data_IF_632319733754
#
_entry.id   IF_632319733754
#
_cell.length_a   1.000
_cell.length_b   1.000
_cell.length_c   1.000
_cell.angle_alpha   90.00
_cell.angle_beta   90.00
_cell.angle_gamma   90.00
#
_symmetry.space_group_name_H-M   'P 1'
#
loop_
_entity.id
_entity.type
_entity.pdbx_description
1 polymer ?
#
# COMPACT_ATOMS: atom_id res chain seq x y z
N UNK A 1 33.14 71.75 -27.31
CA UNK A 1 33.63 70.47 -26.38
C UNK A 1 32.38 69.50 -26.74
N UNK A 2 32.48 68.82 -28.20
CA UNK A 2 33.56 67.74 -28.62
C UNK A 2 32.80 66.72 -28.14
N UNK A 3 32.50 65.68 -29.02
CA UNK A 3 32.35 65.12 -29.93
C UNK A 3 31.08 64.05 -30.91
N UNK A 4 30.64 64.32 -31.63
CA UNK A 4 30.38 63.97 -33.40
C UNK A 4 29.48 62.51 -32.98
N UNK A 5 28.14 62.96 -33.41
CA UNK A 5 27.57 62.67 -34.89
C UNK A 5 27.82 61.21 -35.46
N UNK A 6 26.58 60.40 -35.87
CA UNK A 6 25.18 61.01 -36.99
C UNK A 6 24.60 59.79 -37.41
N UNK A 7 23.36 60.15 -37.49
CA UNK A 7 22.56 60.18 -38.83
C UNK A 7 22.12 58.83 -39.17
N UNK A 8 20.71 58.23 -39.22
CA UNK A 8 19.57 58.99 -40.64
C UNK A 8 20.33 57.89 -41.68
N UNK A 9 19.65 57.34 -42.76
CA UNK A 9 18.15 57.49 -43.15
C UNK A 9 17.72 56.38 -44.27
N UNK A 10 16.39 56.14 -44.32
CA UNK A 10 15.68 55.73 -45.60
C UNK A 10 16.19 54.38 -46.70
N UNK A 11 15.75 53.69 -47.01
CA UNK A 11 14.09 53.90 -48.02
C UNK A 11 14.43 54.11 -49.20
N UNK A 12 14.25 53.35 -50.18
CA UNK A 12 13.65 53.59 -51.89
C UNK A 12 14.59 52.64 -52.35
N UNK A 13 13.59 51.07 -52.93
CA UNK A 13 13.13 51.79 -54.23
C UNK A 13 14.50 52.02 -55.82
N UNK A 14 14.66 50.76 -56.15
CA UNK A 14 14.24 50.46 -57.52
C UNK A 14 15.06 49.58 -58.32
N UNK A 15 13.90 48.92 -59.09
CA UNK A 15 14.34 47.70 -59.87
C UNK A 15 15.66 48.01 -61.32
N UNK A 16 16.09 47.50 -61.73
CA UNK A 16 16.74 47.45 -63.30
C UNK A 16 17.41 46.27 -63.70
N UNK A 17 16.95 45.86 -64.77
CA UNK A 17 17.19 44.58 -65.04
C UNK A 17 18.93 44.46 -65.74
N UNK A 18 19.23 43.53 -65.76
CA UNK A 18 19.46 42.67 -67.08
C UNK A 18 21.13 41.78 -66.70
N UNK A 19 20.76 40.54 -68.05
CA UNK A 19 21.78 39.82 -67.88
C UNK A 19 22.53 38.90 -67.12
N UNK A 20 21.95 37.38 -67.52
CA UNK A 20 23.11 36.35 -67.34
C UNK A 20 24.00 36.23 -68.05
N UNK A 21 25.25 35.29 -67.96
CA UNK A 21 25.38 33.81 -67.80
C UNK A 21 26.61 33.77 -66.88
N UNK A 22 26.27 32.05 -66.62
CA UNK A 22 27.45 30.46 -66.71
C UNK A 22 28.50 30.77 -65.45
N UNK A 23 28.62 29.37 -65.11
CA UNK A 23 29.86 28.96 -65.04
C UNK A 23 30.28 28.71 -63.38
N UNK A 24 30.68 28.06 -62.52
CA UNK A 24 31.04 26.70 -62.78
C UNK A 24 30.94 25.81 -61.57
N UNK A 25 30.69 24.52 -62.14
CA UNK A 25 30.52 23.19 -60.46
C UNK A 25 31.84 23.04 -59.90
N UNK A 26 32.11 23.35 -58.67
CA UNK A 26 32.96 21.91 -57.95
C UNK A 26 32.07 21.45 -56.98
N UNK A 27 32.19 20.17 -56.45
CA UNK A 27 31.50 19.40 -55.63
C UNK A 27 31.88 19.20 -54.30
N UNK A 28 30.99 19.23 -53.11
CA UNK A 28 31.35 18.80 -51.90
C UNK A 28 30.23 17.71 -51.07
N UNK A 29 31.05 16.08 -51.00
CA UNK A 29 30.68 15.31 -50.04
C UNK A 29 29.20 15.47 -49.48
N UNK A 30 28.20 14.80 -49.70
CA UNK A 30 27.29 14.11 -49.23
C UNK A 30 27.41 13.31 -47.81
N UNK A 31 27.01 13.93 -47.16
CA UNK A 31 27.27 13.41 -45.14
C UNK A 31 25.98 13.01 -45.09
N UNK A 32 26.04 11.27 -45.44
CA UNK A 32 24.79 10.59 -44.81
C UNK A 32 24.41 10.54 -43.51
N UNK A 33 23.62 11.28 -43.31
CA UNK A 33 23.50 10.53 -41.32
C UNK A 33 22.23 9.56 -41.38
N UNK A 34 23.30 8.35 -41.16
CA UNK A 34 22.63 7.17 -40.55
C UNK A 34 22.02 7.47 -39.32
N UNK A 35 20.73 7.01 -39.65
CA UNK A 35 19.81 7.09 -38.01
C UNK A 35 19.99 6.01 -37.55
N UNK A 36 20.44 6.12 -36.02
CA UNK A 36 20.80 4.55 -35.28
C UNK A 36 19.47 4.32 -34.93
N UNK A 37 18.61 2.88 -35.36
CA UNK A 37 17.78 2.33 -34.72
C UNK A 37 18.20 2.66 -32.88
N UNK A 38 16.66 3.28 -32.50
CA UNK A 38 16.85 3.41 -30.97
C UNK A 38 16.93 1.60 -30.63
N UNK A 39 17.52 1.52 -29.19
CA UNK A 39 18.34 0.81 -28.99
C UNK A 39 16.73 0.01 -28.25
N UNK A 40 16.27 -1.15 -28.45
CA UNK A 40 14.97 -1.52 -27.81
C UNK A 40 15.51 -2.06 -26.89
N UNK A 41 14.94 -1.93 -25.52
CA UNK A 41 15.19 -1.99 -24.05
C UNK A 41 14.83 -3.39 -24.31
N UNK A 42 15.82 -4.27 -23.81
CA UNK A 42 16.09 -5.30 -23.88
C UNK A 42 15.06 -5.95 -22.90
N UNK A 43 14.20 -7.47 -23.39
CA UNK A 43 12.90 -8.38 -22.51
C UNK A 43 13.46 -7.82 -20.96
N UNK A 44 14.35 -8.73 -20.85
CA UNK A 44 15.14 -8.89 -19.26
C UNK A 44 15.12 -7.47 -18.39
N UNK A 45 15.30 -6.20 -19.30
CA UNK A 45 15.65 -5.17 -18.88
C UNK A 45 14.02 -4.72 -18.26
N UNK A 46 13.28 -4.78 -18.70
CA UNK A 46 11.62 -4.71 -18.73
C UNK A 46 11.68 -5.15 -17.73
N UNK A 47 11.76 -6.77 -18.02
CA UNK A 47 11.11 -7.23 -16.79
C UNK A 47 11.47 -7.08 -15.32
N UNK A 48 12.48 -6.90 -15.66
CA UNK A 48 13.53 -5.60 -14.26
C UNK A 48 12.71 -4.95 -13.51
N UNK A 49 12.37 -4.05 -14.76
CA UNK A 49 11.92 -2.63 -14.38
C UNK A 49 10.30 -2.93 -13.60
N UNK A 50 9.58 -3.84 -14.43
CA UNK A 50 8.63 -3.92 -14.06
C UNK A 50 8.34 -4.37 -12.21
N UNK A 51 9.17 -5.64 -12.25
CA UNK A 51 9.40 -6.27 -11.27
C UNK A 51 10.01 -5.41 -9.75
N UNK A 52 11.10 -3.95 -9.78
CA UNK A 52 11.31 -2.91 -9.15
C UNK A 52 9.72 -2.37 -8.75
N UNK A 53 9.23 -1.83 -9.41
CA UNK A 53 7.78 -1.20 -9.45
C UNK A 53 6.87 -1.86 -8.93
N UNK A 54 6.72 -2.97 -9.03
CA UNK A 54 5.58 -3.84 -8.36
C UNK A 54 6.41 -4.05 -6.96
N UNK A 55 7.89 -4.21 -6.57
CA UNK A 55 7.98 -4.62 -5.21
C UNK A 55 7.72 -3.52 -4.11
N UNK A 56 7.40 -2.33 -4.52
CA UNK A 56 7.14 -1.41 -3.31
C UNK A 56 5.61 -1.83 -3.12
N UNK A 57 4.88 -2.50 -4.15
CA UNK A 57 3.84 -2.84 -3.34
C UNK A 57 3.59 -4.06 -2.90
N UNK A 58 4.17 -4.79 -2.75
CA UNK A 58 4.08 -6.04 -1.83
C UNK A 58 5.42 -6.18 -0.14
N UNK A 59 4.62 -6.73 0.61
CA UNK A 59 5.27 -6.70 2.18
C UNK A 59 6.39 -7.35 1.98
N UNK A 60 8.02 -7.48 2.48
CA UNK A 60 8.88 -8.27 2.68
C UNK A 60 8.89 -9.53 3.00
N UNK A 61 7.72 -9.73 3.64
CA UNK A 61 7.64 -11.25 4.04
C UNK A 61 6.81 -11.65 2.68
N UNK A 62 5.99 -11.52 1.79
CA UNK A 62 4.97 -12.32 0.96
C UNK A 62 6.59 -11.92 -0.10
N UNK A 63 7.37 -11.20 -0.37
CA UNK A 63 8.44 -11.74 -1.38
C UNK A 63 9.51 -12.66 -1.28
N UNK A 64 10.20 -12.65 -0.07
CA UNK A 64 10.39 -13.66 0.61
C UNK A 64 10.12 -14.85 1.19
N UNK A 65 8.65 -15.35 0.69
CA UNK A 65 7.50 -16.49 0.99
C UNK A 65 7.91 -16.62 -0.41
N UNK A 66 7.63 -16.07 -1.67
CA UNK A 66 7.50 -16.39 -3.09
C UNK A 66 8.95 -16.67 -3.36
N UNK A 67 10.19 -16.18 -2.70
CA UNK A 67 11.41 -16.78 -2.93
C UNK A 67 11.45 -18.10 -2.22
N UNK A 68 11.43 -18.47 -0.74
CA UNK A 68 11.93 -19.39 -0.44
C UNK A 68 11.05 -20.62 -0.61
N UNK A 69 9.67 -20.61 -0.25
CA UNK A 69 8.93 -22.03 -0.61
C UNK A 69 7.09 -21.55 -1.01
N UNK A 70 7.31 -21.00 -2.55
CA UNK A 70 6.22 -20.41 -2.74
C UNK A 70 5.09 -21.52 -3.34
N UNK A 71 5.47 -22.85 -2.96
CA UNK A 71 4.42 -23.60 -2.99
C UNK A 71 3.77 -23.65 -1.56
N UNK A 72 3.84 -23.69 0.04
CA UNK A 72 3.02 -23.34 0.81
C UNK A 72 1.93 -22.92 0.84
N UNK A 73 1.30 -22.87 1.42
CA UNK A 73 -0.44 -22.07 1.77
C UNK A 73 -0.41 -21.66 3.00
N UNK A 74 0.64 -22.07 4.00
CA UNK A 74 0.62 -21.05 5.29
C UNK A 74 1.58 -21.59 6.23
N UNK A 75 2.17 -20.66 6.68
CA UNK A 75 3.42 -20.45 7.87
C UNK A 75 2.53 -20.36 8.70
N UNK A 76 3.22 -20.55 10.09
CA UNK A 76 2.71 -20.51 11.44
C UNK A 76 4.52 -19.57 12.36
N UNK A 77 4.66 -18.03 12.30
CA UNK A 77 5.74 -17.15 12.32
C UNK A 77 5.42 -16.64 14.03
N UNK A 78 6.40 -16.34 14.66
CA UNK A 78 6.68 -16.45 15.78
C UNK A 78 7.43 -14.37 15.84
N UNK A 79 6.24 -14.07 16.58
CA UNK A 79 6.71 -12.29 16.39
C UNK A 79 5.71 -11.50 17.05
N UNK A 80 5.79 -10.17 16.43
CA UNK A 80 5.39 -9.67 17.50
C UNK A 80 4.40 -8.29 15.97
N UNK A 81 3.27 -8.12 16.37
CA UNK A 81 2.46 -7.37 15.75
C UNK A 81 2.20 -6.48 16.29
N UNK A 82 2.08 -4.98 15.18
CA UNK A 82 1.98 -3.81 15.70
C UNK A 82 1.00 -3.26 14.52
N UNK A 83 -0.83 -3.07 14.94
CA UNK A 83 -1.80 -2.38 14.23
C UNK A 83 -1.75 -0.93 14.85
N UNK A 84 -1.61 0.24 14.13
CA UNK A 84 -1.81 1.42 14.11
C UNK A 84 -3.25 2.02 13.65
N UNK A 85 -3.92 2.45 14.25
CA UNK A 85 -5.03 3.42 13.14
C UNK A 85 -5.06 4.92 13.61
N UNK A 86 -5.41 5.32 12.64
CA UNK A 86 -5.01 6.87 12.38
C UNK A 86 -6.31 7.56 12.09
N UNK A 87 -6.62 8.06 13.47
CA UNK A 87 -7.70 9.07 13.38
C UNK A 87 -7.47 10.48 13.05
N UNK A 88 -8.59 10.81 11.77
CA UNK A 88 -8.80 12.21 11.55
C UNK A 88 -8.48 12.41 10.26
N UNK A 89 -7.82 11.24 9.44
CA UNK A 89 -7.53 11.12 8.01
C UNK A 89 -9.19 11.16 7.14
N UNK A 90 -9.89 10.44 7.60
CA UNK A 90 -10.88 10.14 7.07
C UNK A 90 -12.09 11.89 6.65
N UNK A 91 -11.61 11.80 8.06
CA UNK A 91 -12.11 13.51 8.20
C UNK A 91 -11.55 14.77 7.10
N UNK A 92 -10.29 14.53 7.60
CA UNK A 92 -9.71 15.53 6.10
C UNK A 92 -9.76 15.13 4.62
N UNK A 93 -10.02 13.83 4.37
CA UNK A 93 -10.11 13.53 3.05
C UNK A 93 -11.62 14.11 2.62
N UNK A 94 -12.25 13.79 3.32
CA UNK A 94 -14.12 14.05 2.91
C UNK A 94 -13.98 16.30 2.89
N UNK A 95 -13.12 16.41 3.71
CA UNK A 95 -13.28 18.46 3.73
C UNK A 95 -12.67 18.59 2.14
N UNK A 96 -11.26 17.63 2.21
CA UNK A 96 -10.44 18.19 1.01
C UNK A 96 -11.37 17.95 -0.20
N UNK A 97 -12.01 16.46 -0.07
CA UNK A 97 -12.66 16.46 -1.60
C UNK A 97 -13.56 17.29 -1.85
N UNK A 98 -14.23 18.39 -1.08
CA UNK A 98 -14.76 19.21 -1.60
C UNK A 98 -14.08 20.65 -2.61
N UNK A 99 -12.78 20.24 -2.80
CA UNK A 99 -12.11 21.04 -3.18
C UNK A 99 -11.59 20.45 -4.82
N UNK A 100 -12.27 19.71 -5.47
CA UNK A 100 -11.60 18.96 -6.24
C UNK A 100 -10.17 18.58 -6.74
N UNK A 101 -9.49 18.52 -7.58
CA UNK A 101 -8.50 17.80 -7.81
C UNK A 101 -7.63 18.53 -7.32
N UNK A 102 -7.18 19.75 -6.89
CA UNK A 102 -6.56 20.06 -6.15
C UNK A 102 -6.66 19.65 -4.58
N UNK A 103 -7.66 19.45 -4.10
CA UNK A 103 -7.97 19.06 -2.48
C UNK A 103 -7.21 17.08 -2.69
N UNK A 104 -7.46 16.48 -3.92
CA UNK A 104 -7.29 14.64 -4.11
C UNK A 104 -5.55 15.27 -4.14
N UNK A 105 -4.87 15.76 -5.08
CA UNK A 105 -3.50 15.68 -4.55
C UNK A 105 -3.40 16.16 -3.25
N UNK A 106 -3.60 16.78 -2.60
CA UNK A 106 -3.10 17.62 -1.15
C UNK A 106 -3.70 16.57 -0.21
N UNK A 107 -4.77 15.42 -0.34
CA UNK A 107 -4.44 14.46 0.24
C UNK A 107 -3.36 13.45 0.37
N UNK A 108 -2.98 13.15 -0.98
CA UNK A 108 -2.26 12.06 -0.91
C UNK A 108 -0.97 12.44 -0.61
N UNK A 109 -0.04 14.02 -1.15
CA UNK A 109 0.99 14.55 -0.37
C UNK A 109 0.80 14.61 1.01
N UNK A 110 -0.29 14.78 1.97
CA UNK A 110 -0.06 14.53 3.21
C UNK A 110 -0.22 13.67 3.43
N UNK A 111 -0.77 12.32 3.14
CA UNK A 111 -1.13 11.38 3.76
C UNK A 111 0.14 10.46 3.27
N UNK A 112 0.82 10.83 2.39
CA UNK A 112 2.35 9.64 1.86
C UNK A 112 3.35 10.48 2.90
N UNK A 113 3.37 11.84 3.08
CA UNK A 113 4.58 12.98 3.86
C UNK A 113 4.40 12.09 5.39
N UNK A 114 2.94 11.94 5.97
CA UNK A 114 2.81 11.25 7.31
C UNK A 114 3.09 9.68 7.66
N UNK A 115 2.68 9.38 6.14
CA UNK A 115 3.31 7.82 6.24
C UNK A 115 4.47 7.31 6.32
N UNK A 116 5.46 8.38 5.28
CA UNK A 116 6.57 7.81 5.05
C UNK A 116 7.09 7.91 6.44
N UNK A 117 7.49 9.63 6.95
CA UNK A 117 7.56 9.64 8.48
C UNK A 117 7.14 8.38 9.67
N UNK A 118 6.49 8.00 9.39
CA UNK A 118 5.78 7.01 10.65
C UNK A 118 6.41 5.50 9.94
N UNK A 119 6.50 5.39 9.04
CA UNK A 119 7.61 3.79 8.49
C UNK A 119 8.49 4.14 8.35
N UNK A 120 9.40 5.41 8.31
CA UNK A 120 10.67 5.39 8.49
C UNK A 120 11.15 5.16 10.12
N UNK A 121 10.36 4.98 11.20
CA UNK A 121 10.28 4.85 12.50
C UNK A 121 10.10 3.22 12.78
N UNK A 122 9.05 2.91 11.78
CA UNK A 122 8.82 1.10 11.89
C UNK A 122 10.02 0.51 11.31
N UNK A 123 10.46 1.21 10.37
CA UNK A 123 11.88 0.41 9.70
C UNK A 123 13.33 0.73 10.23
N UNK A 124 13.15 2.29 11.07
CA UNK A 124 14.18 2.26 11.92
C UNK A 124 14.56 0.65 13.25
N UNK A 125 13.16 0.42 13.55
CA UNK A 125 13.05 -0.92 13.96
C UNK A 125 13.15 -2.55 13.85
N UNK A 126 13.50 -2.14 12.56
CA UNK A 126 13.11 -4.01 11.91
C UNK A 126 11.68 -4.04 11.04
N UNK A 127 11.20 -2.95 11.65
CA UNK A 127 9.92 -3.39 11.14
C UNK A 127 9.23 -3.77 9.89
N UNK A 128 8.56 -4.42 9.45
CA UNK A 128 7.91 -4.28 7.91
C UNK A 128 6.60 -4.00 7.69
N UNK A 129 5.80 -3.38 7.10
CA UNK A 129 4.74 -3.22 6.09
C UNK A 129 4.37 -4.12 5.76
N UNK A 130 3.18 -4.92 6.79
CA UNK A 130 2.20 -5.45 5.63
C UNK A 130 1.01 -5.55 5.09
N UNK A 131 0.21 -4.52 5.70
CA UNK A 131 -0.84 -4.44 4.82
C UNK A 131 -1.21 -2.46 5.28
N UNK A 132 -1.56 -1.77 4.31
CA UNK A 132 -2.85 -0.35 4.72
C UNK A 132 -4.22 -1.07 4.62
N UNK A 133 -4.50 -0.77 5.76
CA UNK A 133 -6.27 -0.41 6.35
C UNK A 133 -6.95 0.58 6.32
N UNK A 134 -6.51 1.25 4.80
CA UNK A 134 -6.88 2.41 4.62
C UNK A 134 -5.89 3.42 4.76
N UNK A 135 -6.71 4.17 6.29
CA UNK A 135 -5.61 5.14 7.20
C UNK A 135 -4.80 4.26 8.21
N UNK A 136 -5.06 2.81 8.57
CA UNK A 136 -4.25 2.16 9.13
C UNK A 136 -2.98 1.39 9.02
N UNK A 137 -2.11 1.32 9.82
CA UNK A 137 -0.64 0.61 9.33
C UNK A 137 -0.45 -0.62 9.98
N UNK A 138 -0.36 -2.04 9.34
CA UNK A 138 -0.42 -3.06 9.92
C UNK A 138 1.25 -3.62 9.77
N UNK A 139 1.76 -3.94 10.85
CA UNK A 139 2.91 -3.76 10.61
C UNK A 139 3.97 -5.28 11.51
N UNK A 140 4.70 -5.77 11.23
CA UNK A 140 5.47 -6.88 11.86
C UNK A 140 6.65 -7.30 12.19
N UNK A 141 6.80 -7.55 13.30
CA UNK A 141 8.23 -7.30 13.66
C UNK A 141 8.86 -9.12 13.76
N UNK A 142 9.93 -9.43 13.41
CA UNK A 142 10.50 -10.91 13.33
C UNK A 142 11.94 -11.09 14.33
N UNK A 143 12.26 -11.66 14.41
CA UNK A 143 13.71 -12.07 15.11
C UNK A 143 13.95 -12.03 16.40
N UNK A 144 14.99 -11.58 16.78
CA UNK A 144 15.85 -11.62 18.47
C UNK A 144 14.41 -10.12 18.85
N UNK A 145 14.55 -9.61 20.58
CA UNK A 145 13.69 -8.58 20.59
C UNK A 145 12.54 -8.05 19.93
N UNK A 146 11.93 -8.79 19.23
CA UNK A 146 10.56 -8.33 18.32
C UNK A 146 9.99 -7.68 19.18
N UNK A 147 9.56 -8.42 20.85
CA UNK A 147 8.25 -7.46 21.41
C UNK A 147 9.20 -6.23 21.38
N UNK A 148 10.15 -5.61 22.08
CA UNK A 148 10.37 -4.75 22.57
C UNK A 148 10.92 -3.74 21.36
N UNK A 149 11.15 -4.36 20.11
CA UNK A 149 10.86 -2.87 18.65
C UNK A 149 9.73 -2.87 18.33
N UNK A 150 8.60 -3.62 18.29
CA UNK A 150 7.67 -3.58 18.13
C UNK A 150 6.56 -2.13 18.99
N UNK A 151 7.30 -2.33 20.76
CA UNK A 151 6.72 -1.46 21.32
C UNK A 151 7.41 0.12 21.33
N UNK A 152 9.13 0.02 20.83
CA UNK A 152 9.61 0.95 20.50
C UNK A 152 9.32 1.77 19.18
N UNK A 153 9.04 1.11 18.32
CA UNK A 153 8.57 1.75 16.92
C UNK A 153 7.16 1.99 17.68
N UNK A 154 5.67 1.43 18.27
CA UNK A 154 4.74 2.10 18.34
C UNK A 154 4.59 3.55 19.32
N UNK A 155 5.54 3.56 20.45
CA UNK A 155 6.26 4.90 21.07
C UNK A 155 6.56 5.76 20.16
N UNK A 156 7.58 5.56 19.74
CA UNK A 156 8.27 6.69 18.28
C UNK A 156 7.57 7.45 17.42
N UNK A 157 6.32 6.29 16.37
CA UNK A 157 5.38 6.38 15.78
C UNK A 157 4.64 7.73 16.34
N UNK A 158 4.05 7.30 17.28
CA UNK A 158 3.08 8.43 18.17
C UNK A 158 3.89 9.46 18.52
N UNK A 159 4.90 9.46 18.86
CA UNK A 159 6.20 10.76 19.23
C UNK A 159 6.06 11.41 18.43
N UNK A 160 6.11 10.67 16.99
CA UNK A 160 6.49 11.54 15.64
C UNK A 160 5.02 12.42 15.20
N UNK A 161 4.30 11.49 14.93
CA UNK A 161 2.53 11.74 14.97
C UNK A 161 2.37 13.52 15.75
N UNK A 162 2.70 13.44 16.77
CA UNK A 162 2.63 14.44 17.74
C UNK A 162 2.78 15.97 17.40
N UNK A 163 4.48 15.87 16.61
CA UNK A 163 5.12 16.72 15.67
C UNK A 163 4.06 16.94 14.51
N UNK A 164 4.23 15.96 13.69
CA UNK A 164 3.63 16.35 12.53
C UNK A 164 2.70 15.84 12.13
N UNK A 165 1.60 15.73 12.90
CA UNK A 165 0.12 15.35 12.77
C UNK A 165 -0.29 16.96 13.11
N UNK A 166 0.00 17.80 13.12
CA UNK A 166 -0.51 18.90 12.99
C UNK A 166 -0.48 20.05 11.78
N UNK A 167 -2.17 20.13 10.85
CA UNK A 167 -1.44 19.68 9.61
C UNK A 167 -2.14 21.14 9.10
N UNK A 168 -2.16 22.40 9.00
CA UNK A 168 -2.54 23.31 8.09
C UNK A 168 -2.95 23.41 6.54
N UNK A 169 -4.38 22.79 6.69
CA UNK A 169 -4.60 22.20 4.34
C UNK A 169 -5.55 23.15 4.39
N UNK A 170 -5.51 23.34 3.03
CA UNK A 170 -6.75 23.64 2.37
C UNK A 170 -7.83 23.86 3.07
N UNK A 171 -8.32 23.07 3.50
CA UNK A 171 -9.80 22.69 4.28
C UNK A 171 -9.37 23.08 5.47
N UNK A 172 -8.68 23.86 5.98
CA UNK A 172 -8.46 24.37 7.44
C UNK A 172 -7.78 23.01 8.35
N UNK A 173 -7.80 23.29 9.66
CA UNK A 173 -6.66 22.85 10.42
C UNK A 173 -6.99 21.35 10.98
N UNK A 174 -6.45 20.44 10.98
CA UNK A 174 -6.53 19.31 10.94
C UNK A 174 -5.54 18.98 12.48
N UNK A 175 -5.72 17.71 13.04
CA UNK A 175 -4.92 17.71 14.16
C UNK A 175 -5.07 15.94 13.89
N UNK A 176 -3.87 15.07 13.61
CA UNK A 176 -4.30 13.32 13.76
C UNK A 176 -3.59 13.03 14.94
N UNK A 177 -4.63 12.04 14.85
CA UNK A 177 -4.38 10.98 16.37
C UNK A 177 -4.03 9.62 16.15
N UNK A 178 -2.91 8.99 16.78
CA UNK A 178 -3.56 7.38 16.58
C UNK A 178 -3.80 6.63 18.24
N UNK A 179 -4.59 5.46 17.50
CA UNK A 179 -4.74 4.46 18.95
C UNK A 179 -3.57 3.15 17.84
N UNK A 180 -3.25 2.71 19.16
CA UNK A 180 -1.79 1.51 18.37
C UNK A 180 -2.26 0.09 19.38
N UNK A 181 -2.51 -0.96 18.65
CA UNK A 181 -2.00 -2.10 20.08
C UNK A 181 -1.46 -3.15 19.01
N UNK A 182 -0.66 -3.49 19.99
CA UNK A 182 0.50 -4.71 20.10
C UNK A 182 0.30 -6.15 20.67
N UNK A 183 0.85 -7.04 20.13
CA UNK A 183 0.85 -8.44 20.65
C UNK A 183 1.83 -9.26 20.19
N UNK A 184 2.37 -9.87 20.71
CA UNK A 184 3.68 -10.98 20.68
C UNK A 184 2.56 -12.10 20.85
N UNK A 185 3.75 -12.93 19.87
CA UNK A 185 2.71 -14.42 19.97
C UNK A 185 3.47 -15.11 18.60
N UNK A 186 2.38 -16.31 18.08
CA UNK A 186 2.53 -17.19 17.18
C UNK A 186 1.76 -16.52 16.32
N UNK A 187 2.12 -16.33 15.48
CA UNK A 187 0.97 -15.93 14.30
C UNK A 187 0.74 -16.86 12.78
N UNK A 188 -0.81 -17.07 12.52
CA UNK A 188 -0.66 -17.92 11.09
C UNK A 188 -0.91 -17.18 9.73
N UNK A 189 0.04 -17.19 9.32
CA UNK A 189 -0.04 -16.43 7.83
C UNK A 189 -0.58 -17.59 7.07
N UNK A 190 -1.12 -16.83 5.88
CA UNK A 190 -1.92 -17.82 4.39
C UNK A 190 -1.49 -16.79 3.27
N UNK A 191 -1.03 -17.85 2.36
CA UNK A 191 -0.44 -17.59 0.76
C UNK A 191 -1.37 -17.95 0.22
N UNK A 192 -2.12 -17.73 -0.50
CA UNK A 192 -3.86 -17.97 -0.60
C UNK A 192 -3.98 -17.45 -1.92
N UNK A 193 -5.02 -18.18 -3.32
CA UNK A 193 -5.78 -18.19 -4.04
C UNK A 193 -4.37 -18.24 -5.37
N UNK A 194 -5.37 -18.55 -6.62
CA UNK A 194 -5.38 -18.71 -7.61
C UNK A 194 -4.52 -17.36 -8.66
N UNK A 195 -5.69 -17.01 -9.26
CA UNK A 195 -5.19 -15.17 -10.41
C UNK A 195 -4.04 -14.76 -9.60
N UNK A 196 -3.79 -14.23 -8.09
CA UNK A 196 -2.59 -13.99 -7.48
C UNK A 196 -2.47 -14.57 -6.13
N UNK A 197 -1.85 -14.71 -5.22
CA UNK A 197 -1.07 -15.22 -4.06
C UNK A 197 -1.37 -13.75 -3.50
N UNK A 198 -2.56 -14.16 -2.54
CA UNK A 198 -2.56 -12.90 -1.27
C UNK A 198 -2.11 -13.39 -0.02
N UNK A 199 -1.59 -12.59 0.30
CA UNK A 199 -1.09 -12.76 2.21
C UNK A 199 -2.08 -12.55 2.80
N UNK A 200 -2.26 -13.45 3.40
CA UNK A 200 -3.52 -13.48 4.79
C UNK A 200 -2.85 -13.75 6.10
N UNK A 201 -2.92 -13.12 7.00
CA UNK A 201 -3.23 -13.00 8.71
C UNK A 201 -3.77 -13.48 8.74
N UNK A 202 -4.25 -14.19 10.45
CA UNK A 202 -5.62 -14.51 11.15
C UNK A 202 -5.53 -15.90 12.20
N UNK A 203 -6.63 -16.00 12.94
CA UNK A 203 -6.39 -16.86 13.97
C UNK A 203 -5.49 -16.08 15.27
N UNK A 204 -5.66 -16.53 16.44
CA UNK A 204 -6.11 -15.95 17.63
C UNK A 204 -5.07 -14.95 18.02
N UNK A 205 -3.74 -14.97 17.59
CA UNK A 205 -2.68 -14.06 17.83
C UNK A 205 -2.74 -12.48 17.10
N UNK A 206 -3.72 -12.74 15.80
CA UNK A 206 -4.03 -12.07 14.82
C UNK A 206 -5.07 -10.79 15.80
N UNK A 207 -5.92 -11.14 15.72
CA UNK A 207 -7.55 -11.30 16.70
C UNK A 207 -7.25 -10.37 17.99
N UNK A 208 -6.28 -10.92 18.97
CA UNK A 208 -5.57 -10.39 19.88
C UNK A 208 -5.11 -9.09 19.51
N UNK A 209 -4.21 -8.71 18.19
CA UNK A 209 -3.65 -7.40 17.74
C UNK A 209 -4.83 -6.38 17.69
N UNK A 210 -5.54 -7.26 16.62
CA UNK A 210 -6.98 -5.97 16.92
C UNK A 210 -7.67 -5.40 17.65
N UNK A 211 -7.63 -6.47 19.00
CA UNK A 211 -8.28 -5.84 20.22
C UNK A 211 -7.90 -5.18 20.98
N UNK A 212 -6.47 -5.27 21.19
CA UNK A 212 -5.77 -4.14 21.50
C UNK A 212 -5.68 -3.08 20.87
N UNK A 213 -5.62 -2.83 19.80
CA UNK A 213 -5.92 -1.51 19.07
C UNK A 213 -7.37 -1.11 19.31
N UNK A 214 -8.27 -1.69 18.99
CA UNK A 214 -9.70 -1.16 19.55
C UNK A 214 -10.10 -0.86 20.24
N UNK A 215 -9.49 -1.53 21.83
CA UNK A 215 -9.54 -1.14 23.11
C UNK A 215 -8.67 0.24 23.17
N UNK A 216 -7.79 0.61 22.59
CA UNK A 216 -6.56 1.70 23.00
C UNK A 216 -7.41 3.35 21.97
N UNK A 217 -7.66 4.13 23.06
CA UNK A 217 -8.16 5.42 22.67
C UNK A 217 -7.13 6.35 21.97
N UNK A 218 -7.21 7.37 20.91
CA UNK A 218 -7.16 8.03 20.30
C UNK A 218 -5.25 8.91 21.31
N UNK A 219 -4.20 8.32 20.92
CA UNK A 219 -3.14 8.88 21.60
C UNK A 219 -2.44 7.64 22.73
N UNK A 220 -3.43 6.77 22.83
CA UNK A 220 -2.88 5.16 23.68
C UNK A 220 -2.22 4.50 22.95
N UNK A 221 -1.18 3.17 23.85
CA UNK A 221 -0.73 2.62 22.70
C UNK A 221 -1.09 1.10 24.05
N UNK A 222 -1.58 0.12 23.74
CA UNK A 222 -2.04 -0.96 24.42
C UNK A 222 -1.32 -2.42 24.05
N UNK A 223 -0.35 -3.14 24.80
CA UNK A 223 0.26 -4.26 24.67
C UNK A 223 -0.36 -5.31 25.25
N UNK A 224 -0.51 -6.15 24.61
CA UNK A 224 -1.18 -7.36 25.23
C UNK A 224 -0.54 -8.12 26.64
N UNK A 225 -0.69 -8.66 27.57
CA UNK A 225 0.18 -9.24 28.62
C UNK A 225 1.17 -9.91 27.85
N UNK A 226 0.96 -10.71 27.05
CA UNK A 226 2.29 -11.77 26.98
C UNK A 226 3.25 -10.69 26.29
N UNK A 227 2.92 -9.43 25.37
CA UNK A 227 3.87 -8.45 24.94
C UNK A 227 4.46 -7.69 26.31
N UNK A 228 3.45 -7.30 27.40
CA UNK A 228 3.64 -6.65 28.13
C UNK A 228 5.05 -7.53 29.62
N UNK A 229 4.70 -9.07 29.15
CA UNK A 229 5.30 -10.09 30.20
C UNK A 229 7.07 -10.20 30.12
N UNK A 230 7.02 -9.35 28.82
CA UNK A 230 8.94 -9.13 28.16
C UNK A 230 9.22 -7.57 28.28
N UNK A 231 8.45 -6.85 28.49
CA UNK A 231 8.92 -5.61 28.47
C UNK A 231 9.24 -5.30 30.23
N UNK A 232 10.43 -4.35 29.87
CA UNK A 232 10.29 -3.57 32.09
C UNK A 232 9.42 -3.19 32.27
N UNK A 233 9.04 -3.28 33.55
CA UNK A 233 7.67 -2.91 33.94
C UNK A 233 7.43 -1.24 34.37
N UNK A 234 8.94 -0.86 34.00
CA UNK A 234 9.11 0.87 34.08
C UNK A 234 8.30 1.62 32.71
N UNK A 235 8.05 0.62 31.35
CA UNK A 235 7.24 1.55 30.67
C UNK A 235 6.09 1.08 30.45
N UNK A 236 5.13 0.04 31.44
CA UNK A 236 3.88 -0.07 31.71
C UNK A 236 3.35 0.67 32.67
N UNK A 237 1.94 0.93 32.06
CA UNK A 237 1.56 1.78 32.74
C UNK A 237 -0.03 1.24 33.37
N UNK A 238 -1.01 1.85 33.55
CA UNK A 238 -1.85 1.14 33.72
C UNK A 238 -2.81 -0.50 32.65
N UNK A 239 -3.48 -1.14 33.52
CA UNK A 239 -4.20 -2.42 32.78
C UNK A 239 -5.16 -1.50 31.92
N UNK A 240 -5.89 -1.93 31.04
CA UNK A 240 -7.16 -1.38 30.22
C UNK A 240 -7.66 -2.18 28.94
N UNK A 241 -8.86 -2.85 29.65
CA UNK A 241 -9.21 -4.15 29.01
C UNK A 241 -8.82 -5.13 29.45
N UNK A 242 -8.40 -6.44 27.99
CA UNK A 242 -7.33 -7.42 28.27
C UNK A 242 -5.60 -6.92 28.34
N UNK A 243 -5.58 -5.73 28.04
CA UNK A 243 -4.00 -5.18 27.63
C UNK A 243 -3.40 -4.49 29.00
N UNK A 244 -2.25 -3.71 28.64
CA UNK A 244 -1.34 -2.86 29.35
C UNK A 244 -1.42 -1.67 28.77
N UNK A 245 -1.30 -0.37 29.29
CA UNK A 245 -0.93 0.90 28.95
C UNK A 245 0.52 0.57 28.57
N UNK A 246 1.00 1.33 26.93
CA UNK A 246 2.63 1.47 27.38
C UNK A 246 3.09 3.10 27.61
N UNK A 247 3.21 3.41 28.72
CA UNK A 247 3.13 4.88 29.36
C UNK A 247 4.77 5.44 28.54
N UNK A 248 5.96 4.80 28.42
CA UNK A 248 6.84 5.24 27.97
C UNK A 248 7.68 4.53 26.80
N UNK A 249 8.60 4.89 26.01
CA UNK A 249 9.62 3.44 25.20
C UNK A 249 10.53 3.26 26.19
N UNK A 250 10.27 1.62 25.54
CA UNK A 250 11.38 0.77 26.14
C UNK A 250 12.87 1.24 25.83
N UNK A 251 13.95 0.93 26.29
CA UNK A 251 15.34 1.32 26.30
C UNK A 251 15.76 0.88 25.04
N UNK A 252 16.32 1.88 23.98
CA UNK A 252 17.28 1.42 22.64
C UNK A 252 17.92 0.23 22.70
N UNK A 253 17.37 -1.01 21.64
CA UNK A 253 18.23 -2.23 21.91
C UNK A 253 18.98 -2.27 20.58
N UNK A 254 20.49 -2.77 20.61
CA UNK A 254 21.34 -3.29 19.75
C UNK A 254 20.59 -5.01 19.23
N UNK A 255 20.05 -4.51 18.18
CA UNK A 255 19.35 -5.91 17.28
C UNK A 255 20.19 -5.80 15.86
N UNK A 256 20.72 -7.06 15.52
CA UNK A 256 20.80 -7.25 13.94
C UNK A 256 19.77 -7.07 12.69
N UNK A 257 19.74 -5.90 12.22
CA UNK A 257 18.98 -5.73 11.47
C UNK A 257 18.86 -6.64 10.36
N UNK A 258 17.77 -7.21 9.63
CA UNK A 258 17.86 -8.21 8.68
C UNK A 258 17.92 -7.61 7.36
N UNK A 259 19.33 -6.95 6.81
CA UNK A 259 19.14 -6.27 5.48
C UNK A 259 19.47 -7.41 4.48
N UNK A 260 18.22 -8.62 4.48
CA UNK A 260 18.68 -9.15 3.13
C UNK A 260 17.87 -8.88 2.25
N UNK A 261 17.76 -8.31 1.04
CA UNK A 261 17.74 -8.17 0.16
C UNK A 261 17.40 -9.36 -0.72
N UNK A 262 16.21 -9.65 -1.12
CA UNK A 262 15.58 -10.90 -2.03
C UNK A 262 15.73 -10.66 -3.40
N UNK A 263 16.95 -10.94 -4.25
CA UNK A 263 16.93 -10.81 -5.78
C UNK A 263 15.45 -11.05 -6.48
N UNK A 264 14.64 -10.06 -7.34
CA UNK A 264 13.84 -10.79 -8.16
C UNK A 264 13.57 -10.94 -8.93
N UNK A 265 15.17 -11.16 -9.66
CA UNK A 265 15.51 -12.23 -10.88
C UNK A 265 14.85 -13.82 -10.70
N UNK A 266 14.92 -14.03 -9.69
CA UNK A 266 14.54 -15.65 -9.18
C UNK A 266 12.74 -15.61 -8.72
N UNK A 267 11.95 -14.85 -8.83
CA UNK A 267 10.66 -14.75 -8.56
C UNK A 267 9.92 -14.04 -9.48
N UNK A 268 8.85 -14.66 -9.70
CA UNK A 268 7.44 -13.85 -10.42
C UNK A 268 6.94 -13.13 -9.17
N UNK A 269 7.37 -11.87 -8.59
CA UNK A 269 6.45 -11.12 -7.57
C UNK A 269 5.04 -10.80 -8.04
N UNK A 270 4.77 -10.00 -9.53
CA UNK A 270 3.52 -10.11 -9.97
C UNK A 270 2.42 -10.98 -9.41
N UNK A 271 3.07 -12.25 -9.44
CA UNK A 271 1.70 -13.08 -8.87
C UNK A 271 1.72 -12.65 -7.33
N UNK A 272 2.04 -11.97 -6.62
CA UNK A 272 1.61 -11.39 -5.34
C UNK A 272 0.74 -10.39 -5.24
N UNK A 273 0.10 -9.65 -6.58
CA UNK A 273 -0.35 -9.01 -6.80
C UNK A 273 -1.56 -9.01 -7.47
N UNK A 274 -2.85 -8.37 -7.02
CA UNK A 274 -3.93 -8.52 -7.75
C UNK A 274 -4.03 -7.91 -9.33
N UNK A 275 -4.58 -8.96 -9.76
CA UNK A 275 -4.28 -8.58 -11.53
C UNK A 275 -4.55 -7.39 -11.97
N UNK A 276 -5.96 -6.69 -11.82
CA UNK A 276 -6.18 -5.29 -12.39
C UNK A 276 -5.12 -4.74 -11.58
N UNK A 277 -4.90 -4.25 -10.34
CA UNK A 277 -4.03 -3.68 -9.66
C UNK A 277 -2.58 -3.70 -10.58
N UNK A 278 -1.72 -4.77 -10.66
CA UNK A 278 -0.69 -5.05 -11.62
C UNK A 278 -0.79 -4.38 -12.83
N UNK A 279 -2.06 -4.64 -13.64
CA UNK A 279 -1.92 -3.94 -15.10
C UNK A 279 -2.03 -2.56 -14.65
N UNK A 280 -2.91 -1.98 -13.88
CA UNK A 280 -2.83 -0.54 -13.61
C UNK A 280 -1.19 -0.01 -13.46
N UNK A 281 -0.66 -0.34 -12.29
CA UNK A 281 0.81 -0.14 -12.04
C UNK A 281 1.63 -0.21 -13.12
N UNK A 282 1.50 -1.04 -14.00
CA UNK A 282 2.38 -1.82 -15.12
C UNK A 282 1.96 -0.44 -16.10
N UNK A 283 0.76 0.07 -15.96
CA UNK A 283 0.63 1.09 -16.99
C UNK A 283 1.14 2.53 -16.98
N UNK A 284 1.56 2.41 -15.80
CA UNK A 284 2.21 3.84 -15.42
C UNK A 284 1.42 4.39 -14.15
N UNK A 285 2.18 5.35 -13.53
CA UNK A 285 1.38 6.41 -12.43
C UNK A 285 0.11 7.15 -12.92
N UNK A 286 -1.17 6.87 -12.26
CA UNK A 286 -1.96 8.15 -12.65
C UNK A 286 -1.86 9.06 -11.79
N UNK A 287 -2.66 10.39 -12.09
CA UNK A 287 -3.14 10.90 -10.85
C UNK A 287 -3.91 10.71 -10.04
N UNK A 288 -3.42 11.03 -8.45
CA UNK A 288 -4.81 10.93 -7.40
C UNK A 288 -6.31 11.25 -8.21
N UNK A 289 -7.60 11.18 -7.89
CA UNK A 289 -8.53 11.53 -8.23
C UNK A 289 -9.91 11.17 -7.16
N UNK A 290 -10.80 11.89 -6.95
CA UNK A 290 -11.78 11.63 -6.83
C UNK A 290 -12.71 10.79 -7.79
N UNK A 291 -13.56 9.61 -7.55
CA UNK A 291 -14.55 9.32 -8.20
C UNK A 291 -15.68 8.50 -7.54
N UNK A 292 -16.74 8.40 -8.35
CA UNK A 292 -17.43 7.27 -7.65
C UNK A 292 -17.03 5.70 -8.16
N UNK A 293 -16.92 5.18 -6.74
CA UNK A 293 -16.93 3.43 -7.15
C UNK A 293 -17.93 3.27 -6.20
N UNK A 294 -18.26 1.86 -6.53
CA UNK A 294 -19.05 1.01 -5.14
C UNK A 294 -18.06 0.03 -5.20
N UNK A 295 -18.20 0.23 -3.24
CA UNK A 295 -16.98 -0.89 -2.61
C UNK A 295 -17.64 -1.69 -2.14
N UNK A 296 -17.35 -3.06 -1.88
CA UNK A 296 -17.84 -4.43 -1.03
C UNK A 296 -16.46 -4.56 0.11
N UNK A 297 -17.30 -5.08 1.29
CA UNK A 297 -16.57 -5.97 2.03
C UNK A 297 -16.68 -6.72 1.92
N UNK A 298 -16.26 -7.92 1.96
CA UNK A 298 -16.71 -9.46 2.01
C UNK A 298 -15.71 -10.19 3.36
N UNK A 299 -16.34 -9.76 4.73
CA UNK A 299 -15.94 -10.07 5.67
C UNK A 299 -16.12 -11.78 5.86
N UNK A 300 -14.92 -12.81 6.46
CA UNK A 300 -15.15 -13.89 6.88
C UNK A 300 -14.81 -14.05 8.24
N UNK A 301 -15.11 -14.92 8.97
CA UNK A 301 -15.11 -15.54 9.99
C UNK A 301 -15.21 -16.53 10.91
N UNK A 302 -14.79 -16.86 12.18
CA UNK A 302 -14.74 -18.19 12.80
C UNK A 302 -13.24 -19.01 12.44
N UNK A 303 -12.54 -18.27 11.53
CA UNK A 303 -11.32 -18.50 12.03
C UNK A 303 -10.09 -18.84 13.29
N UNK A 304 -10.70 -18.05 14.51
CA UNK A 304 -9.78 -18.71 15.19
C UNK A 304 -10.17 -19.71 15.89
N UNK A 305 -11.31 -20.29 16.15
CA UNK A 305 -12.00 -21.61 16.64
C UNK A 305 -11.10 -22.88 15.37
N UNK A 306 -11.52 -22.51 13.85
CA UNK A 306 -11.09 -23.52 13.28
C UNK A 306 -9.65 -23.47 13.49
N UNK A 307 -8.67 -22.57 13.16
CA UNK A 307 -7.22 -22.59 13.85
C UNK A 307 -6.85 -23.59 14.84
N UNK A 308 -7.64 -23.43 15.60
CA UNK A 308 -7.60 -23.71 17.20
C UNK A 308 -7.87 -25.41 17.05
N UNK A 309 -9.36 -26.17 16.19
CA UNK A 309 -9.92 -26.82 16.34
C UNK A 309 -9.40 -27.97 15.33
N UNK A 310 -9.34 -27.24 14.32
CA UNK A 310 -8.96 -28.10 12.67
C UNK A 310 -7.24 -28.28 12.12
N UNK A 311 -6.71 -27.18 13.03
CA UNK A 311 -5.35 -26.36 12.07
C UNK A 311 -5.11 -25.71 11.01
N UNK A 312 -4.13 -25.39 11.35
CA UNK A 312 -3.96 -24.37 10.29
C UNK A 312 -3.95 -24.53 8.67
N UNK A 313 -3.41 -25.93 8.09
CA UNK A 313 -3.35 -26.53 7.05
C UNK A 313 -5.10 -26.56 6.38
N UNK A 314 -5.81 -27.02 7.44
CA UNK A 314 -7.16 -27.17 7.08
C UNK A 314 -7.92 -25.74 6.72
N UNK A 315 -7.43 -25.30 7.15
CA UNK A 315 -7.58 -23.39 7.46
C UNK A 315 -7.12 -22.64 6.17
N UNK A 316 -6.01 -22.92 5.78
CA UNK A 316 -5.13 -22.79 4.25
C UNK A 316 -6.05 -23.16 2.99
N UNK A 317 -6.46 -24.92 3.68
CA UNK A 317 -7.59 -24.98 2.46
C UNK A 317 -8.76 -24.27 2.06
N UNK A 318 -9.08 -24.23 3.37
CA UNK A 318 -10.94 -23.49 2.96
C UNK A 318 -10.61 -22.16 2.96
N UNK A 319 -9.46 -20.99 3.45
CA UNK A 319 -9.19 -19.70 2.71
C UNK A 319 -9.08 -19.63 1.14
N UNK A 320 -8.25 -20.46 0.80
CA UNK A 320 -7.77 -20.95 -1.04
C UNK A 320 -9.00 -21.25 -1.72
N UNK A 321 -9.82 -21.50 -1.24
CA UNK A 321 -11.27 -21.82 -1.77
C UNK A 321 -11.75 -20.75 -1.46
N UNK A 322 -12.41 -20.53 -0.90
CA UNK A 322 -12.68 -18.85 -0.41
C UNK A 322 -11.95 -17.80 -1.80
N UNK A 323 -10.81 -17.64 -1.13
CA UNK A 323 -9.99 -16.45 -1.93
C UNK A 323 -10.16 -16.79 -3.53
N UNK A 324 -9.42 -17.85 -4.05
CA UNK A 324 -10.40 -18.45 -5.47
C UNK A 324 -11.25 -18.35 -5.54
N UNK A 325 -12.42 -18.34 -4.92
CA UNK A 325 -13.99 -18.22 -5.90
C UNK A 325 -13.90 -16.33 -5.34
N UNK A 326 -13.57 -15.91 -4.75
CA UNK A 326 -13.84 -14.15 -4.93
C UNK A 326 -13.31 -13.95 -6.09
N UNK A 327 -12.30 -14.38 -6.19
CA UNK A 327 -11.32 -14.18 -7.47
C UNK A 327 -11.91 -14.47 -8.86
N UNK A 328 -12.20 -15.57 -8.88
CA UNK A 328 -12.91 -15.84 -10.03
C UNK A 328 -13.96 -14.98 -10.48
N UNK A 329 -14.68 -14.49 -9.20
CA UNK A 329 -16.64 -14.13 -9.63
C UNK A 329 -15.87 -12.66 -9.81
N UNK A 330 -14.89 -12.03 -9.34
CA UNK A 330 -14.71 -10.74 -9.64
C UNK A 330 -14.00 -10.22 -10.64
N UNK A 331 -12.98 -11.50 -11.60
CA UNK A 331 -12.16 -11.27 -12.68
C UNK A 331 -13.34 -11.78 -13.79
N UNK A 332 -14.41 -12.52 -13.76
CA UNK A 332 -15.42 -12.56 -15.04
C UNK A 332 -16.55 -11.21 -14.59
N UNK A 333 -16.76 -10.68 -13.52
CA UNK A 333 -17.75 -9.33 -13.72
C UNK A 333 -16.68 -8.00 -13.41
N UNK A 334 -15.45 -8.31 -14.09
CA UNK A 334 -14.40 -7.34 -13.78
C UNK A 334 -14.57 -6.33 -12.56
N UNK A 335 -14.85 -6.64 -11.58
CA UNK A 335 -14.86 -6.02 -10.50
C UNK A 335 -13.19 -5.87 -9.71
N UNK A 336 -12.81 -5.34 -9.11
CA UNK A 336 -11.33 -5.08 -9.18
C UNK A 336 -11.00 -5.32 -7.40
N UNK A 337 -10.29 -6.70 -7.16
CA UNK A 337 -9.71 -7.31 -5.66
C UNK A 337 -8.85 -5.96 -5.53
N UNK A 338 -8.88 -5.36 -4.52
CA UNK A 338 -7.98 -4.47 -3.92
C UNK A 338 -7.12 -5.03 -2.74
N UNK A 339 -7.56 -5.65 -2.28
CA UNK A 339 -6.48 -6.40 -1.53
C UNK A 339 -7.45 -7.44 0.06
N UNK A 340 -6.94 -7.82 0.81
CA UNK A 340 -7.78 -7.88 2.10
C UNK A 340 -6.72 -7.20 3.33
N UNK A 341 -7.93 -7.27 4.00
CA UNK A 341 -7.12 -6.55 5.82
C UNK A 341 -7.33 -7.47 6.96
N UNK A 342 -7.44 -7.35 7.68
CA UNK A 342 -6.71 -8.11 8.99
C UNK A 342 -8.80 -7.65 9.69
N UNK A 343 -9.06 -8.62 10.82
CA UNK A 343 -9.95 -8.40 11.44
C UNK A 343 -9.97 -9.12 12.50
N UNK A 344 -10.89 -9.57 13.42
CA UNK A 344 -11.22 -9.70 14.80
C UNK A 344 -11.83 -11.05 14.02
N UNK A 345 -10.90 -12.70 14.55
CA UNK A 345 -11.73 -13.84 13.99
C UNK A 345 -11.58 -14.26 12.90
N UNK A 346 -10.74 -13.58 11.94
CA UNK A 346 -11.10 -13.82 10.45
C UNK A 346 -10.43 -12.31 9.97
N UNK A 347 -10.98 -11.94 8.51
CA UNK A 347 -10.32 -10.76 7.84
C UNK A 347 -11.93 -10.38 6.54
N UNK A 348 -11.05 -9.47 5.99
CA UNK A 348 -11.88 -9.21 5.00
C UNK A 348 -11.38 -8.71 3.74
N UNK A 349 -12.08 -9.10 2.86
CA UNK A 349 -11.77 -9.02 1.40
C UNK A 349 -12.63 -7.67 0.55
N UNK A 350 -11.49 -6.92 0.27
CA UNK A 350 -12.03 -5.09 -0.74
C UNK A 350 -12.25 -5.82 -1.67
N UNK A 351 -13.52 -5.56 -2.23
CA UNK A 351 -13.52 -5.25 -3.46
C UNK A 351 -14.50 -4.15 -4.51
N UNK A 352 -13.60 -3.51 -5.32
CA UNK A 352 -14.35 -2.49 -5.91
C UNK A 352 -14.28 -2.17 -7.35
N UNK A 353 -15.91 -1.57 -8.11
CA UNK A 353 -16.03 -1.18 -9.24
C UNK A 353 -16.49 0.07 -9.39
N UNK A 354 -15.31 0.64 -10.32
CA UNK A 354 -15.22 1.96 -10.49
C UNK A 354 -13.87 2.27 -10.64
N UNK A 355 -12.90 1.24 -10.03
CA UNK A 355 -11.54 1.55 -9.86
C UNK A 355 -10.55 0.73 -9.82
N UNK A 356 -9.66 0.77 -10.16
CA UNK A 356 -9.15 1.56 -11.36
C UNK A 356 -9.85 2.05 -12.26
N UNK A 357 -10.35 0.55 -13.34
CA UNK A 357 -11.18 0.81 -14.14
C UNK A 357 -12.51 1.07 -13.78
N UNK A 358 -13.03 2.08 -14.76
CA UNK A 358 -14.68 2.31 -14.92
C UNK A 358 -15.38 1.56 -16.40
N UNK A 359 -16.11 0.49 -15.64
CA UNK A 359 -16.66 -0.17 -17.10
C UNK A 359 -18.20 -0.14 -17.36
N UNK A 360 -18.87 0.60 -16.50
CA UNK A 360 -20.21 1.22 -16.32
C UNK A 360 -20.80 -0.09 -15.91
N UNK A 361 -22.26 0.54 -15.27
CA UNK A 361 -22.69 -0.12 -14.30
C UNK A 361 -22.08 -1.19 -13.07
N UNK A 362 -21.29 -0.26 -12.74
CA UNK A 362 -20.42 -0.91 -11.41
C UNK A 362 -21.16 -1.27 -10.41
N UNK A 363 -22.55 -0.98 -10.25
CA UNK A 363 -23.49 -1.70 -9.21
C UNK A 363 -23.99 -2.66 -9.97
N UNK A 364 -24.59 -2.97 -10.60
CA UNK A 364 -24.75 -4.33 -11.47
C UNK A 364 -23.77 -5.42 -11.15
N UNK A 365 -22.33 -5.29 -11.58
CA UNK A 365 -21.20 -6.06 -11.63
C UNK A 365 -20.77 -6.32 -10.16
N UNK A 366 -20.89 -5.46 -9.44
CA UNK A 366 -20.69 -5.39 -8.15
C UNK A 366 -21.57 -6.69 -7.30
N UNK A 367 -22.94 -6.15 -7.45
CA UNK A 367 -24.42 -6.85 -6.79
C UNK A 367 -24.15 -8.35 -7.55
N UNK A 368 -23.99 -8.77 -9.28
CA UNK A 368 -23.66 -10.20 -9.61
C UNK A 368 -21.89 -10.37 -8.44
N UNK A 369 -21.52 -10.34 -8.65
CA UNK A 369 -20.14 -10.59 -8.58
C UNK A 369 -20.44 -11.34 -6.65
N UNK A 370 -20.99 -10.48 -6.21
CA UNK A 370 -21.09 -10.52 -4.62
C UNK A 370 -22.21 -11.97 -4.46
N UNK A 371 -23.43 -11.91 -4.86
CA UNK A 371 -24.09 -13.07 -5.38
C UNK A 371 -23.78 -14.25 -5.93
N UNK A 372 -22.63 -14.09 -6.80
CA UNK A 372 -21.82 -15.45 -7.03
C UNK A 372 -20.85 -15.97 -5.64
N UNK A 373 -20.10 -15.45 -5.13
CA UNK A 373 -19.73 -15.20 -3.96
C UNK A 373 -20.31 -16.47 -2.99
N UNK A 374 -22.08 -15.58 -2.93
CA UNK A 374 -22.65 -16.42 -1.73
C UNK A 374 -23.29 -17.49 -2.03
N UNK A 375 -23.29 -17.79 -3.41
CA UNK A 375 -24.46 -18.52 -3.66
C UNK A 375 -23.29 -20.11 -4.35
N UNK A 376 -22.01 -19.52 -3.83
CA UNK A 376 -20.65 -20.24 -3.99
C UNK A 376 -20.78 -21.20 -2.66
N UNK A 377 -21.41 -21.40 -1.27
CA UNK A 377 -21.30 -21.93 -0.10
C UNK A 377 -19.95 -22.35 0.73
N UNK A 378 -18.80 -21.64 0.59
CA UNK A 378 -17.71 -22.01 0.44
C UNK A 378 -17.47 -22.56 2.14
N UNK A 379 -16.41 -23.07 2.24
CA UNK A 379 -16.05 -23.52 3.52
C UNK A 379 -15.95 -22.86 4.82
N UNK A 380 -15.27 -21.44 4.42
CA UNK A 380 -15.47 -19.89 5.39
C UNK A 380 -16.49 -19.22 5.27
N UNK A 381 -17.41 -19.31 6.01
CA UNK A 381 -18.54 -18.56 5.69
C UNK A 381 -17.90 -16.97 5.97
N UNK A 382 -19.36 -16.14 4.69
CA UNK A 382 -19.20 -15.01 4.53
C UNK A 382 -19.85 -14.07 4.98
N UNK A 383 -19.76 -12.49 5.48
CA UNK A 383 -20.62 -11.79 5.05
C UNK A 383 -20.64 -10.53 4.54
N UNK A 384 -21.28 -10.12 3.64
CA UNK A 384 -20.95 -9.05 2.69
C UNK A 384 -21.21 -7.44 2.85
N UNK A 385 -20.93 -6.61 3.29
CA UNK A 385 -21.41 -4.96 3.02
C UNK A 385 -21.02 -4.31 1.81
N UNK A 386 -21.65 -3.83 0.86
CA UNK A 386 -21.86 -3.03 -0.22
C UNK A 386 -22.15 -1.41 -0.02
N UNK A 387 -21.16 -0.87 -0.86
CA UNK A 387 -22.30 0.69 -0.54
C UNK A 387 -21.28 1.57 -2.00
N UNK A 388 -22.04 2.07 -2.72
CA UNK A 388 -21.73 2.99 -3.38
C UNK A 388 -21.63 4.55 -3.14
N UNK A 389 -20.24 5.43 -3.44
CA UNK A 389 -20.05 6.75 -2.84
C UNK A 389 -19.06 7.32 -3.54
N UNK A 390 -18.70 8.57 -3.67
CA UNK A 390 -17.28 9.32 -3.63
C UNK A 390 -16.51 8.89 -2.60
N UNK A 391 -15.51 8.49 -3.75
CA UNK A 391 -13.84 7.44 -2.32
C UNK A 391 -12.72 8.50 -3.28
N UNK A 392 -11.76 8.43 -2.48
CA UNK A 392 -10.41 8.84 -3.52
C UNK A 392 -9.91 7.67 -3.64
N UNK A 393 -9.22 7.88 -5.15
CA UNK A 393 -8.25 6.90 -5.84
C UNK A 393 -7.16 7.08 -5.99
N UNK A 394 -6.26 6.43 -5.35
CA UNK A 394 -4.62 7.12 -6.09
C UNK A 394 -3.49 5.57 -5.08
N UNK A 395 -2.26 6.06 -5.49
CA UNK A 395 -1.20 5.12 -4.83
C UNK A 395 -0.76 5.67 -3.52
N UNK A 396 -1.23 5.40 -2.04
CA UNK A 396 -0.68 5.82 -0.72
C UNK A 396 0.73 5.25 -0.31
N UNK A 397 1.84 6.01 -0.06
CA UNK A 397 2.58 5.10 0.66
C UNK A 397 4.14 6.11 0.15
N UNK A 398 5.25 6.14 0.64
CA UNK A 398 6.45 6.25 0.82
C UNK A 398 6.95 6.22 -0.62
N UNK A 399 7.32 7.40 -1.32
CA UNK A 399 7.70 7.46 -2.88
C UNK A 399 9.14 6.09 -3.28
#
# INVERSE_FOLDING_TARGET
MSRTLGGRRARGQAERAADAPRSRLRGRRGRTLAGQPEEGTSVAQAVNESAEILRSYAPRLLIRWLAEQPHLSFRTLDGSMLFVDISGFTRMSERLARHGKVGAEEVTDVLGAVFAKLLAVAYGEDGSLLKFGGDALLLWFSGDGHPERAATAAHSMRATLRTIGRLDTTAGKVVLRMSSGVNSGSFHFFLVGESHRELIVAGPAASRTVQMESTASAGEILVSRDTAATLSARVLGEPKGEGILLKSGPTALSFQRDDLEVSLSSIDISTGIPVTLREHLLSGATDPEHRNATVAFVHFDGVDDLVKNRGADVVAAGLDELITCIQRAAEHNGVTFLGTDIDHDGGKVILVAGAPNALGDDEGRMLITLRSILDAETAVPVRIGVNKGHVFAGDIGPA
#
